data_IF_544890765591
#
_entry.id   IF_544890765591
#
_cell.length_a   1.000
_cell.length_b   1.000
_cell.length_c   1.000
_cell.angle_alpha   90.00
_cell.angle_beta   90.00
_cell.angle_gamma   90.00
#
_symmetry.space_group_name_H-M   'P 1'
#
loop_
_entity.id
_entity.type
_entity.pdbx_description
1 polymer ?
#
# COMPACT_ATOMS: atom_id res chain seq x y z
N UNK A 1 33.90 45.49 -5.71
CA UNK A 1 34.10 44.27 -4.40
C UNK A 1 32.90 44.56 -2.97
N UNK A 2 31.95 43.48 -3.32
CA UNK A 2 31.61 42.36 -3.64
C UNK A 2 29.98 42.09 -3.77
N UNK A 3 29.62 42.18 -5.16
CA UNK A 3 28.07 41.75 -4.84
C UNK A 3 27.73 40.44 -3.98
N UNK A 4 27.25 41.18 -2.61
CA UNK A 4 26.59 39.45 -1.66
C UNK A 4 26.01 39.04 -2.64
N UNK A 5 26.61 37.55 -2.27
CA UNK A 5 25.73 36.10 -2.86
C UNK A 5 24.45 36.55 -2.33
N UNK A 6 22.94 36.44 -2.98
CA UNK A 6 21.97 35.89 -2.33
C UNK A 6 21.64 35.00 -1.40
N UNK A 7 21.27 34.76 -0.56
CA UNK A 7 21.21 33.79 0.53
C UNK A 7 20.05 33.47 -0.35
N UNK A 8 19.91 32.16 -1.22
CA UNK A 8 18.98 31.44 -1.67
C UNK A 8 18.01 31.05 -0.57
N UNK A 9 16.38 31.46 -0.50
CA UNK A 9 15.92 31.72 0.56
C UNK A 9 15.51 30.06 0.17
N UNK A 10 15.82 29.71 1.23
CA UNK A 10 15.66 28.30 1.67
C UNK A 10 14.00 27.95 1.80
N UNK A 11 13.53 26.92 0.73
CA UNK A 11 12.58 26.67 0.97
C UNK A 11 12.32 25.90 -0.94
N UNK A 12 10.61 25.30 -0.58
CA UNK A 12 10.42 25.04 -2.09
C UNK A 12 10.03 26.05 -3.07
N UNK A 13 10.81 26.79 -3.93
CA UNK A 13 10.62 27.77 -4.75
C UNK A 13 10.05 27.43 -6.09
N UNK A 14 9.06 28.24 -6.63
CA UNK A 14 8.62 28.32 -7.91
C UNK A 14 9.89 28.38 -9.10
N UNK A 15 9.73 27.66 -9.64
CA UNK A 15 10.55 27.67 -11.61
C UNK A 15 9.54 28.14 -12.26
N UNK A 16 10.03 27.87 -13.71
CA UNK A 16 8.92 28.07 -14.76
C UNK A 16 7.87 26.84 -14.12
N UNK A 17 6.41 27.76 -13.83
CA UNK A 17 5.31 26.82 -13.26
C UNK A 17 5.11 25.54 -14.71
N UNK A 18 4.96 24.55 -14.15
CA UNK A 18 4.38 23.85 -12.72
C UNK A 18 5.36 23.24 -11.96
N UNK A 19 6.66 23.84 -12.04
CA UNK A 19 7.74 23.29 -11.46
C UNK A 19 8.07 24.00 -10.54
N UNK A 20 8.59 23.51 -9.23
CA UNK A 20 9.21 23.44 -7.46
C UNK A 20 10.40 23.29 -7.80
N UNK A 21 11.18 23.46 -6.69
CA UNK A 21 12.76 23.13 -6.34
C UNK A 21 12.78 23.49 -4.74
N UNK A 22 13.29 22.49 -4.05
CA UNK A 22 13.07 22.64 -2.72
C UNK A 22 14.75 22.46 -2.39
N UNK A 23 15.29 23.11 -1.70
CA UNK A 23 16.36 23.49 -0.94
C UNK A 23 16.22 23.78 0.10
N UNK A 24 17.56 23.31 1.13
CA UNK A 24 17.77 24.24 2.44
C UNK A 24 17.26 23.40 3.79
N UNK A 25 17.19 23.85 4.79
CA UNK A 25 16.33 23.64 6.00
C UNK A 25 15.64 24.35 6.42
N UNK A 26 14.20 23.44 6.62
CA UNK A 26 13.14 24.18 6.61
C UNK A 26 12.37 23.85 8.07
N UNK A 27 12.12 25.11 8.96
CA UNK A 27 11.39 24.86 10.22
C UNK A 27 9.64 25.09 10.11
N UNK A 28 9.32 25.55 8.77
CA UNK A 28 8.04 25.27 8.64
C UNK A 28 7.42 24.55 7.04
N UNK A 29 5.99 24.70 7.01
CA UNK A 29 5.09 23.94 6.04
C UNK A 29 5.69 24.63 4.73
N UNK A 30 5.75 23.65 3.58
CA UNK A 30 6.14 23.89 2.28
C UNK A 30 4.93 23.59 1.45
N UNK A 31 4.10 24.27 1.58
CA UNK A 31 2.68 23.84 0.64
C UNK A 31 2.37 24.56 -0.91
N UNK A 32 2.29 23.61 -1.72
CA UNK A 32 2.30 23.44 -2.94
C UNK A 32 0.83 23.55 -3.73
N UNK A 33 0.03 24.51 -4.34
CA UNK A 33 -1.34 24.33 -4.63
C UNK A 33 -1.40 24.71 -5.87
N UNK A 34 -0.39 24.67 -6.96
CA UNK A 34 -0.33 24.87 -8.38
C UNK A 34 -0.88 23.06 -9.12
N UNK A 35 -1.45 23.47 -10.26
CA UNK A 35 -2.55 22.32 -10.50
C UNK A 35 -0.51 21.59 -11.53
N UNK A 36 -0.69 20.31 -11.28
CA UNK A 36 0.14 19.73 -12.54
C UNK A 36 1.18 20.12 -11.87
N UNK A 37 1.90 20.42 -10.53
CA UNK A 37 2.84 20.76 -10.23
C UNK A 37 3.66 19.29 -9.71
N UNK A 38 5.31 19.71 -10.27
CA UNK A 38 6.72 18.66 -10.67
C UNK A 38 7.25 19.58 -9.12
N UNK A 39 7.72 19.06 -8.34
CA UNK A 39 8.24 19.01 -7.25
C UNK A 39 9.32 18.25 -7.37
N UNK A 40 10.85 18.54 -7.17
CA UNK A 40 12.09 18.10 -7.13
C UNK A 40 12.90 18.71 -6.05
N UNK A 41 13.68 18.00 -5.26
CA UNK A 41 14.42 18.32 -4.35
C UNK A 41 16.08 18.81 -4.64
N UNK A 42 16.96 19.49 -4.05
CA UNK A 42 18.59 19.63 -3.65
C UNK A 42 18.62 18.78 -2.43
N UNK A 43 20.19 18.91 -2.85
CA UNK A 43 20.81 18.27 -2.03
C UNK A 43 20.70 19.12 -0.72
N UNK A 44 20.87 18.33 0.31
CA UNK A 44 20.88 19.56 1.68
C UNK A 44 18.92 19.63 2.51
N UNK A 45 18.01 19.78 1.35
CA UNK A 45 16.86 19.96 1.68
C UNK A 45 16.10 19.02 2.87
N UNK A 46 15.69 19.65 3.64
CA UNK A 46 14.75 18.79 4.92
C UNK A 46 13.82 19.45 5.45
N UNK A 47 13.07 19.23 5.90
CA UNK A 47 11.39 20.03 6.65
C UNK A 47 11.73 19.26 7.65
N UNK A 48 11.44 20.16 8.95
CA UNK A 48 11.23 19.76 10.29
C UNK A 48 10.06 20.97 11.08
N UNK A 49 9.19 20.27 11.17
CA UNK A 49 8.05 21.50 11.57
C UNK A 49 6.88 20.32 12.97
N UNK A 50 6.35 21.59 13.08
CA UNK A 50 5.16 20.78 14.28
C UNK A 50 3.96 21.32 13.62
N UNK A 51 3.15 20.87 13.26
CA UNK A 51 1.89 21.43 12.59
C UNK A 51 0.90 20.48 12.41
N UNK A 52 -0.27 20.84 13.36
CA UNK A 52 -1.57 20.01 13.39
C UNK A 52 -2.41 20.11 11.26
N UNK A 53 -2.77 18.75 11.30
CA UNK A 53 -3.71 18.70 10.30
C UNK A 53 -2.98 18.90 8.53
N UNK A 54 -1.66 19.52 8.60
CA UNK A 54 -0.43 19.71 7.76
C UNK A 54 0.34 18.74 6.93
N UNK A 55 1.06 18.60 5.83
CA UNK A 55 2.53 18.00 5.81
C UNK A 55 3.35 18.79 6.09
N UNK A 56 4.38 17.94 6.29
CA UNK A 56 6.08 18.83 6.53
C UNK A 56 6.14 19.31 5.31
N UNK A 57 5.60 18.51 4.02
CA UNK A 57 5.66 18.73 2.07
C UNK A 57 3.99 18.45 1.85
N UNK A 58 3.24 19.73 1.67
CA UNK A 58 1.86 19.79 1.51
C UNK A 58 1.72 20.00 0.17
N UNK A 59 1.26 19.19 -0.86
CA UNK A 59 0.72 18.98 -1.97
C UNK A 59 -0.61 18.89 -2.77
N UNK A 60 -1.31 20.25 -2.67
CA UNK A 60 -2.75 19.99 -2.79
C UNK A 60 -2.95 20.43 -4.03
N UNK A 61 -3.56 20.29 -5.42
CA UNK A 61 -3.76 20.57 -6.49
C UNK A 61 -4.62 19.98 -7.32
N UNK A 62 -5.06 19.93 -8.31
CA UNK A 62 -6.14 19.59 -9.72
C UNK A 62 -4.35 18.73 -10.30
N UNK A 63 -5.02 17.96 -10.93
CA UNK A 63 -3.77 17.45 -12.52
C UNK A 63 -3.22 16.45 -12.09
N UNK A 64 -1.75 16.07 -12.52
CA UNK A 64 -0.79 15.14 -11.95
C UNK A 64 0.39 15.72 -11.19
N UNK A 65 0.09 15.22 -9.88
CA UNK A 65 1.52 15.86 -9.11
C UNK A 65 2.07 15.02 -9.08
N UNK A 66 3.57 15.32 -8.76
CA UNK A 66 4.87 14.64 -9.13
C UNK A 66 5.32 15.45 -7.46
N UNK A 67 5.96 14.69 -7.34
CA UNK A 67 6.93 14.52 -5.95
C UNK A 67 8.43 13.64 -6.10
N UNK A 68 9.89 14.18 -6.94
CA UNK A 68 10.78 13.22 -6.72
C UNK A 68 12.16 14.37 -6.32
N UNK A 69 12.15 13.20 -5.20
CA UNK A 69 13.66 13.23 -3.81
C UNK A 69 14.79 12.50 -4.24
N UNK A 70 15.94 12.34 -5.19
CA UNK A 70 16.88 11.44 -4.85
C UNK A 70 18.14 12.26 -4.26
N UNK A 71 17.81 13.07 -3.01
CA UNK A 71 19.04 13.53 -2.04
C UNK A 71 18.46 12.84 -0.70
N UNK A 72 17.79 12.14 -0.80
CA UNK A 72 17.50 11.31 0.78
C UNK A 72 16.98 12.65 1.98
N UNK A 73 16.09 13.74 0.85
CA UNK A 73 15.56 14.90 2.01
C UNK A 73 14.74 13.80 3.55
N UNK A 74 14.55 14.53 4.17
CA UNK A 74 14.13 14.49 5.35
C UNK A 74 12.68 15.33 5.74
N UNK A 75 11.60 14.83 5.94
CA UNK A 75 10.29 15.29 6.01
C UNK A 75 9.66 14.75 7.26
N UNK A 76 10.08 15.52 8.44
CA UNK A 76 9.25 15.43 9.68
C UNK A 76 8.49 16.13 9.99
N UNK A 77 7.13 15.88 10.57
CA UNK A 77 6.19 16.22 11.00
C UNK A 77 5.91 16.10 12.60
N UNK A 78 6.18 16.31 13.62
CA UNK A 78 6.29 16.28 14.95
C UNK A 78 4.84 16.34 15.35
N UNK A 79 3.51 16.91 14.60
CA UNK A 79 2.15 16.52 15.44
C UNK A 79 1.63 15.36 15.15
N UNK A 80 1.00 14.97 16.05
CA UNK A 80 0.56 13.61 16.16
C UNK A 80 -0.54 14.06 15.23
N UNK A 81 -1.48 14.83 14.89
CA UNK A 81 -2.28 14.67 13.29
C UNK A 81 -1.66 15.33 12.61
N UNK A 82 -0.26 15.27 12.14
CA UNK A 82 0.26 15.95 10.92
C UNK A 82 0.32 14.90 9.91
N UNK A 83 1.26 15.11 8.72
CA UNK A 83 1.83 14.28 7.76
C UNK A 83 3.16 14.87 7.32
N UNK A 84 3.94 13.48 7.16
CA UNK A 84 5.22 14.15 6.88
C UNK A 84 5.09 14.50 5.37
N UNK A 85 4.78 13.53 4.49
CA UNK A 85 4.35 13.86 2.97
C UNK A 85 2.93 13.95 2.59
N UNK A 86 2.46 15.11 2.47
CA UNK A 86 1.05 14.87 2.23
C UNK A 86 0.63 15.22 0.73
N UNK A 87 0.21 14.78 -0.30
CA UNK A 87 -0.19 14.66 -1.65
C UNK A 87 -1.45 14.25 -2.20
N UNK A 88 -2.07 15.13 -2.36
CA UNK A 88 -3.79 15.03 -2.87
C UNK A 88 -3.86 15.64 -4.31
N UNK A 89 -4.43 15.16 -5.30
CA UNK A 89 -5.29 15.63 -6.74
C UNK A 89 -6.45 15.38 -6.25
N UNK A 90 -7.21 16.54 -6.23
CA UNK A 90 -8.52 16.91 -6.13
C UNK A 90 -9.71 16.66 -7.31
N UNK A 91 -9.09 16.53 -8.76
CA UNK A 91 -9.51 16.29 -9.86
C UNK A 91 -8.07 16.02 -11.11
N UNK A 92 -8.87 16.04 -11.96
CA UNK A 92 -8.36 16.70 -13.64
C UNK A 92 -8.00 18.37 -13.58
N UNK A 93 -7.36 18.71 -14.26
CA UNK A 93 -6.41 20.10 -14.74
C UNK A 93 -6.30 20.23 -15.95
N UNK A 94 -7.86 20.42 -16.67
CA UNK A 94 -8.58 21.03 -17.90
C UNK A 94 -8.28 19.37 -18.82
N UNK A 95 -7.89 19.09 -19.73
CA UNK A 95 -7.01 17.96 -20.26
C UNK A 95 -6.09 16.82 -19.47
N UNK A 96 -5.35 17.25 -18.50
CA UNK A 96 -4.70 16.70 -17.59
C UNK A 96 -5.18 16.17 -16.85
N UNK A 97 -5.46 14.23 -16.57
CA UNK A 97 -5.98 13.71 -15.51
C UNK A 97 -5.16 13.44 -14.11
N UNK A 98 -6.16 13.14 -13.16
CA UNK A 98 -5.08 13.32 -11.62
C UNK A 98 -4.36 12.27 -11.69
N UNK A 99 -3.61 12.67 -11.03
CA UNK A 99 -2.30 11.58 -10.78
C UNK A 99 -1.31 11.84 -9.28
N UNK A 100 -0.55 10.81 -9.13
CA UNK A 100 0.51 11.34 -8.09
C UNK A 100 1.30 10.62 -8.61
N UNK A 101 2.66 10.81 -8.58
CA UNK A 101 3.66 10.15 -8.34
C UNK A 101 4.48 10.37 -7.28
N UNK A 102 4.96 9.78 -6.48
CA UNK A 102 6.42 9.89 -5.34
C UNK A 102 6.76 9.35 -5.31
N UNK A 103 8.13 9.91 -5.30
CA UNK A 103 9.30 8.68 -5.68
C UNK A 103 10.71 9.58 -4.56
N UNK A 104 10.84 9.27 -3.68
CA UNK A 104 11.68 9.15 -2.62
C UNK A 104 12.73 8.45 -1.92
N UNK A 105 13.58 8.54 -1.88
CA UNK A 105 15.13 8.35 -0.85
C UNK A 105 15.67 8.32 0.44
N UNK A 106 14.69 9.76 0.67
CA UNK A 106 14.33 10.32 2.21
C UNK A 106 13.77 9.66 3.00
N UNK A 107 13.52 10.20 4.31
CA UNK A 107 13.24 9.80 5.67
C UNK A 107 12.06 10.36 5.58
N UNK A 108 10.55 9.86 5.90
CA UNK A 108 9.46 10.61 5.65
C UNK A 108 8.85 10.12 7.22
N UNK A 109 9.00 10.94 7.61
CA UNK A 109 8.16 10.74 9.95
C UNK A 109 6.90 11.79 9.64
N UNK A 110 5.81 11.49 10.61
CA UNK A 110 4.74 12.14 10.85
C UNK A 110 3.32 11.61 11.66
N UNK A 111 2.83 12.18 11.92
CA UNK A 111 1.39 11.77 12.62
C UNK A 111 0.69 10.74 11.50
N UNK A 112 0.82 10.73 10.30
CA UNK A 112 1.11 9.71 9.57
C UNK A 112 1.89 9.84 8.52
N UNK A 113 2.98 8.84 8.34
CA UNK A 113 4.09 8.83 7.34
C UNK A 113 3.74 9.74 5.76
N UNK A 114 3.01 9.04 5.00
CA UNK A 114 2.71 9.52 3.85
C UNK A 114 1.15 9.45 3.58
N UNK A 115 1.05 10.41 2.90
CA UNK A 115 -0.37 10.31 2.86
C UNK A 115 -0.55 10.50 1.28
N UNK A 116 -0.98 10.01 0.03
CA UNK A 116 -1.38 9.99 -0.95
C UNK A 116 -3.13 9.91 -1.55
N UNK A 117 -3.73 10.69 -1.92
CA UNK A 117 -4.81 10.42 -2.31
C UNK A 117 -4.92 10.91 -4.04
N UNK A 118 -5.59 10.61 -5.14
CA UNK A 118 -6.15 10.69 -6.23
C UNK A 118 -7.97 10.42 -6.28
N UNK A 119 -8.40 11.77 -6.36
CA UNK A 119 -9.73 11.92 -5.89
C UNK A 119 -10.63 11.91 -7.08
N UNK A 120 -9.87 12.33 -8.21
CA UNK A 120 -10.13 12.17 -9.43
C UNK A 120 -10.90 10.86 -10.01
N UNK A 121 -11.96 10.86 -10.64
CA UNK A 121 -12.95 9.32 -11.05
C UNK A 121 -12.13 9.10 -12.43
N UNK A 122 -11.16 10.31 -13.10
CA UNK A 122 -10.64 9.67 -14.46
C UNK A 122 -8.98 9.51 -14.16
N UNK A 123 -9.07 9.81 -12.66
CA UNK A 123 -7.60 9.65 -12.60
C UNK A 123 -6.52 8.66 -13.48
N UNK A 124 -5.42 9.04 -13.69
CA UNK A 124 -4.71 8.02 -14.45
C UNK A 124 -3.51 6.95 -13.39
N UNK A 125 -3.65 7.29 -12.09
CA UNK A 125 -2.67 6.45 -11.54
C UNK A 125 -2.49 7.14 -10.32
N UNK A 126 -1.96 6.14 -9.05
CA UNK A 126 -1.48 6.43 -8.08
C UNK A 126 0.08 5.72 -7.42
N UNK A 127 1.19 6.53 -7.74
CA UNK A 127 2.52 5.81 -7.24
C UNK A 127 3.20 6.32 -6.65
N UNK A 128 3.57 5.63 -5.63
CA UNK A 128 4.43 5.65 -4.15
C UNK A 128 5.82 4.83 -3.95
N UNK A 129 6.98 5.46 -4.58
CA UNK A 129 8.22 4.94 -4.48
C UNK A 129 8.44 5.78 -3.28
N UNK A 130 9.07 4.55 -1.98
CA UNK A 130 9.24 5.30 -0.13
C UNK A 130 11.21 4.50 -0.43
N UNK A 131 12.03 5.16 0.49
CA UNK A 131 12.68 4.45 1.45
C UNK A 131 11.79 4.14 2.73
N UNK A 132 12.33 4.97 3.85
CA UNK A 132 11.81 4.62 5.14
C UNK A 132 10.74 5.48 5.37
N UNK A 133 9.63 4.70 6.23
CA UNK A 133 8.37 5.59 6.24
C UNK A 133 7.42 5.19 8.14
N UNK A 134 8.15 6.42 8.83
CA UNK A 134 6.56 6.19 10.52
C UNK A 134 5.87 7.03 10.58
N UNK A 135 4.37 6.20 10.43
CA UNK A 135 3.85 7.16 11.17
C UNK A 135 3.24 6.61 12.29
N UNK A 136 2.92 7.59 13.28
CA UNK A 136 2.05 7.42 14.32
C UNK A 136 0.68 6.38 14.37
N UNK A 137 0.35 6.49 13.20
CA UNK A 137 -1.22 6.02 12.73
C UNK A 137 -1.11 5.00 11.82
N UNK A 138 -0.68 5.41 10.47
CA UNK A 138 -0.37 5.13 9.58
C UNK A 138 0.70 4.74 8.44
N UNK A 139 1.75 4.09 8.09
CA UNK A 139 3.21 4.65 7.70
C UNK A 139 2.73 5.00 6.32
N UNK A 140 2.30 4.23 5.33
CA UNK A 140 1.73 4.81 3.88
C UNK A 140 0.25 4.57 4.01
N UNK A 141 -0.53 5.68 3.73
CA UNK A 141 -1.80 5.54 3.07
C UNK A 141 -1.76 5.88 2.01
N UNK A 142 -2.42 5.19 0.94
CA UNK A 142 -2.80 5.64 -0.60
C UNK A 142 -3.82 5.26 -0.81
N UNK A 143 -4.61 6.35 -1.47
CA UNK A 143 -5.75 6.06 -1.82
C UNK A 143 -5.98 6.63 -3.67
N UNK A 144 -6.65 5.67 -4.35
CA UNK A 144 -7.14 5.69 -5.71
C UNK A 144 -8.29 5.72 -6.03
N UNK A 145 -8.76 7.04 -6.17
CA UNK A 145 -10.98 6.82 -6.66
C UNK A 145 -10.53 6.81 -8.32
N UNK A 146 -9.54 6.87 -8.90
CA UNK A 146 -9.72 6.55 -10.03
C UNK A 146 -9.31 5.78 -10.60
N UNK A 147 -9.19 5.42 -11.88
CA UNK A 147 -9.16 4.43 -13.07
C UNK A 147 -7.97 3.65 -13.77
N UNK A 148 -6.68 4.70 -13.16
CA UNK A 148 -5.31 4.07 -13.27
C UNK A 148 -4.90 3.06 -12.42
N UNK A 149 -3.75 2.82 -12.65
CA UNK A 149 -2.95 1.65 -11.80
C UNK A 149 -3.05 2.54 -10.17
N UNK A 150 -2.94 1.48 -9.35
CA UNK A 150 -2.87 1.77 -7.34
C UNK A 150 -1.03 1.38 -7.54
N UNK A 151 0.06 2.15 -7.14
CA UNK A 151 1.54 1.18 -7.11
C UNK A 151 2.33 1.95 -5.62
N UNK A 152 2.21 0.59 -4.61
CA UNK A 152 3.16 1.48 -3.22
C UNK A 152 4.26 0.13 -3.44
N UNK A 153 5.69 0.86 -3.69
CA UNK A 153 6.77 0.65 -3.27
C UNK A 153 7.28 0.88 -1.95
N UNK A 154 7.81 0.47 -1.36
CA UNK A 154 8.46 0.50 -0.30
C UNK A 154 9.53 -0.25 0.53
N UNK A 155 11.14 0.35 -0.10
CA UNK A 155 12.37 0.02 -0.22
C UNK A 155 12.73 -0.28 0.95
N UNK A 156 12.25 0.45 2.41
CA UNK A 156 12.72 0.49 3.60
C UNK A 156 12.13 0.04 4.52
N UNK A 157 11.66 0.31 5.42
CA UNK A 157 11.07 0.00 6.67
C UNK A 157 9.95 0.68 6.98
N UNK A 158 9.01 0.24 7.15
CA UNK A 158 7.90 1.07 6.71
C UNK A 158 6.90 0.42 8.26
N UNK A 159 6.35 1.53 9.07
CA UNK A 159 6.04 1.59 10.30
C UNK A 159 4.34 2.18 10.81
N UNK A 160 3.37 1.87 10.63
CA UNK A 160 2.64 2.55 11.56
C UNK A 160 2.05 2.06 12.79
N UNK A 161 2.16 3.04 13.48
CA UNK A 161 2.52 3.14 15.50
C UNK A 161 1.48 2.18 15.73
N UNK A 162 -0.17 3.06 15.67
CA UNK A 162 -1.37 2.89 16.44
C UNK A 162 -2.30 2.83 14.94
N UNK A 163 -1.69 2.37 14.02
CA UNK A 163 -2.30 2.52 12.59
C UNK A 163 -1.71 1.17 11.53
N UNK A 164 -2.26 1.01 10.85
CA UNK A 164 -1.67 0.16 9.37
C UNK A 164 -0.23 0.73 9.04
N UNK A 165 0.67 -0.50 9.10
CA UNK A 165 1.97 0.16 8.49
C UNK A 165 1.45 0.49 6.84
N UNK A 166 1.14 -0.25 5.95
CA UNK A 166 0.71 0.04 4.46
C UNK A 166 -0.76 -0.25 4.40
N UNK A 167 -1.05 1.09 4.51
CA UNK A 167 -2.73 1.19 3.71
C UNK A 167 -2.98 1.81 2.11
N UNK A 168 -3.67 0.68 1.54
CA UNK A 168 -3.24 0.61 0.25
C UNK A 168 -5.28 0.64 -0.51
N UNK A 169 -5.62 1.30 -1.01
CA UNK A 169 -7.42 1.34 -1.61
C UNK A 169 -6.83 1.86 -3.25
N UNK A 170 -7.66 1.05 -4.00
CA UNK A 170 -8.05 1.53 -5.36
C UNK A 170 -9.60 1.36 -5.36
N UNK A 171 -10.36 2.70 -5.61
CA UNK A 171 -12.06 2.36 -5.74
C UNK A 171 -12.76 2.90 -7.03
N UNK A 172 -11.77 3.28 -7.84
CA UNK A 172 -12.17 3.54 -9.34
C UNK A 172 -12.52 2.21 -9.90
N UNK A 173 -14.03 2.76 -10.44
CA UNK A 173 -14.57 1.78 -11.41
C UNK A 173 -13.83 0.95 -13.01
N UNK A 174 -13.70 0.07 -12.91
CA UNK A 174 -12.37 -0.14 -14.26
C UNK A 174 -11.06 0.28 -14.08
N UNK A 175 -10.81 0.43 -12.68
CA UNK A 175 -9.49 0.17 -12.39
C UNK A 175 -8.82 -0.77 -13.04
N UNK A 176 -7.17 -0.08 -13.03
CA UNK A 176 -6.17 -1.30 -13.43
C UNK A 176 -5.42 -1.92 -12.67
N UNK A 177 -5.97 -1.88 -11.56
CA UNK A 177 -5.39 -3.41 -10.61
C UNK A 177 -4.85 -1.91 -8.77
N UNK A 178 -4.52 -2.80 -8.29
CA UNK A 178 -3.25 -2.62 -6.86
C UNK A 178 -2.53 -3.87 -6.69
N UNK A 179 -0.87 -2.57 -6.49
CA UNK A 179 0.07 -3.49 -5.89
C UNK A 179 0.75 -2.63 -4.92
N UNK A 180 1.17 -3.31 -4.31
CA UNK A 180 2.13 -3.09 -2.80
C UNK A 180 3.42 -3.95 -3.04
N UNK A 181 4.86 -3.50 -2.84
CA UNK A 181 5.62 -4.02 -2.59
C UNK A 181 6.21 -4.04 -1.57
N UNK A 182 7.10 -4.03 -0.48
CA UNK A 182 7.50 -3.75 0.70
C UNK A 182 8.80 -4.43 1.12
N UNK A 183 9.68 -3.75 1.87
CA UNK A 183 10.48 -4.85 2.41
C UNK A 183 9.94 -5.37 4.11
N UNK A 184 10.65 -4.86 4.89
CA UNK A 184 9.92 -4.79 6.38
C UNK A 184 8.49 -3.93 6.70
N UNK A 185 7.21 -3.92 6.81
CA UNK A 185 6.18 -3.71 7.45
C UNK A 185 6.01 -4.28 9.04
N UNK A 186 5.38 -2.68 9.82
CA UNK A 186 5.21 -2.80 11.34
C UNK A 186 3.85 -1.92 11.20
N UNK A 187 2.94 -2.15 11.89
CA UNK A 187 1.80 -1.72 12.46
C UNK A 187 0.85 -2.40 13.33
N UNK A 188 -0.48 -1.51 13.18
CA UNK A 188 -1.18 -2.42 14.55
C UNK A 188 -1.69 -3.49 13.58
N UNK A 189 -2.52 -3.06 12.19
CA UNK A 189 -2.25 -3.95 11.03
C UNK A 189 -0.79 -4.11 10.23
N UNK A 190 -0.35 -5.06 9.44
CA UNK A 190 0.61 -4.76 8.86
C UNK A 190 0.46 -4.31 7.51
N UNK A 191 -0.19 -4.78 6.71
CA UNK A 191 -0.75 -4.45 5.60
C UNK A 191 -2.00 -5.27 5.03
N UNK A 192 -3.17 -3.72 4.90
CA UNK A 192 -4.05 -3.63 4.59
C UNK A 192 -4.25 -3.29 2.85
N UNK A 193 -4.97 -3.74 1.89
CA UNK A 193 -4.78 -3.75 0.36
C UNK A 193 -6.50 -3.81 0.08
N UNK A 194 -6.98 -3.24 -0.66
CA UNK A 194 -8.58 -3.15 -0.60
C UNK A 194 -8.51 -3.05 -2.32
N UNK A 195 -8.67 -3.48 -3.09
CA UNK A 195 -9.12 -3.22 -4.60
C UNK A 195 -10.58 -3.74 -4.91
N UNK A 196 -11.21 -2.55 -4.86
CA UNK A 196 -12.97 -2.48 -5.99
C UNK A 196 -12.87 -2.22 -7.10
N UNK A 197 -11.95 -2.02 -7.81
CA UNK A 197 -11.45 -1.55 -8.96
C UNK A 197 -11.24 -2.52 -9.75
N UNK A 198 -10.75 -2.51 -11.22
CA UNK A 198 -10.27 -3.83 -12.06
C UNK A 198 -8.76 -4.41 -11.45
N UNK A 199 -8.53 -5.27 -12.45
CA UNK A 199 -7.28 -5.71 -12.77
C UNK A 199 -6.72 -6.48 -11.42
N UNK A 200 -5.88 -7.00 -11.57
CA UNK A 200 -4.60 -7.86 -10.82
C UNK A 200 -4.36 -7.05 -9.45
N UNK A 201 -5.09 -7.77 -8.06
CA UNK A 201 -4.56 -7.16 -6.83
C UNK A 201 -3.12 -7.91 -6.42
N UNK A 202 -1.86 -7.60 -6.06
CA UNK A 202 -0.16 -8.16 -5.63
C UNK A 202 -0.15 -7.51 -4.45
N UNK A 203 0.04 -8.58 -3.96
CA UNK A 203 0.85 -7.99 -2.62
C UNK A 203 2.50 -9.20 -2.64
N UNK A 204 3.56 -8.23 -2.55
CA UNK A 204 4.94 -8.63 -2.72
C UNK A 204 5.19 -8.15 -1.15
N UNK A 205 6.03 -8.85 -0.24
CA UNK A 205 6.68 -8.38 1.04
C UNK A 205 7.47 -8.83 1.35
N UNK A 206 8.83 -8.45 1.00
CA UNK A 206 10.44 -9.35 0.90
C UNK A 206 10.62 -9.10 2.62
N UNK A 207 10.27 -8.30 3.12
CA UNK A 207 11.10 -8.57 4.51
C UNK A 207 9.76 -9.08 5.50
N UNK A 208 9.55 -8.79 6.83
CA UNK A 208 8.92 -9.16 8.32
C UNK A 208 7.55 -8.71 7.85
N UNK A 209 6.64 -8.93 7.88
CA UNK A 209 5.14 -8.13 7.95
C UNK A 209 4.89 -8.67 9.67
N UNK A 210 4.03 -7.66 10.10
CA UNK A 210 3.68 -7.14 11.59
C UNK A 210 2.69 -6.91 11.85
N UNK A 211 1.69 -7.32 12.15
CA UNK A 211 0.15 -6.90 12.28
C UNK A 211 0.28 -6.58 14.18
N UNK A 212 0.53 -6.11 14.83
CA UNK A 212 0.83 -5.97 16.27
C UNK A 212 -0.60 -6.53 16.78
N UNK A 213 -2.02 -6.16 16.49
CA UNK A 213 -2.94 -6.12 16.54
C UNK A 213 -4.43 -6.82 16.11
N UNK A 214 -3.57 -6.62 14.64
CA UNK A 214 -4.86 -7.19 13.74
C UNK A 214 -4.24 -7.96 12.87
N UNK A 215 -4.92 -8.42 11.88
CA UNK A 215 -4.01 -9.13 10.69
C UNK A 215 -2.83 -8.75 10.57
N UNK A 216 -1.99 -9.53 9.77
CA UNK A 216 -0.21 -9.26 9.62
C UNK A 216 -0.87 -8.73 7.89
N UNK A 217 -1.09 -9.32 6.75
CA UNK A 217 -1.45 -9.11 5.78
C UNK A 217 -3.22 -8.91 5.60
N UNK A 218 -4.13 -8.38 5.21
CA UNK A 218 -5.50 -8.19 4.99
C UNK A 218 -5.46 -7.52 3.46
N UNK A 219 -5.96 -8.37 2.03
CA UNK A 219 -6.03 -8.09 1.10
C UNK A 219 -7.46 -8.30 0.50
N UNK A 220 -8.22 -7.79 -0.05
CA UNK A 220 -9.30 -7.80 -0.55
C UNK A 220 -9.31 -7.32 -2.24
N UNK A 221 -10.03 -8.48 -2.94
CA UNK A 221 -10.03 -7.86 -4.48
C UNK A 221 -11.40 -8.19 -4.81
N UNK A 222 -12.40 -6.99 -4.41
CA UNK A 222 -13.57 -7.06 -4.85
C UNK A 222 -14.34 -6.66 -5.72
N UNK A 223 -13.51 -6.26 -6.86
CA UNK A 223 -14.17 -5.32 -7.93
C UNK A 223 -14.28 -6.79 -9.02
N UNK A 224 -15.60 -7.31 -9.48
CA UNK A 224 -15.83 -8.08 -10.23
C UNK A 224 -15.15 -8.10 -11.65
N UNK A 225 -14.62 -7.06 -12.08
CA UNK A 225 -13.84 -7.10 -13.16
C UNK A 225 -11.99 -7.17 -12.85
N UNK A 226 -11.87 -7.57 -11.76
CA UNK A 226 -10.59 -8.19 -10.93
C UNK A 226 -10.50 -9.50 -11.90
N UNK A 227 -8.75 -9.57 -12.13
CA UNK A 227 -8.28 -10.55 -12.93
C UNK A 227 -7.63 -11.41 -12.05
N UNK A 228 -7.34 -11.42 -10.53
CA UNK A 228 -6.34 -12.10 -9.59
C UNK A 228 -6.32 -11.37 -8.72
N UNK A 229 -5.85 -12.27 -7.68
CA UNK A 229 -5.11 -11.87 -6.48
C UNK A 229 -3.43 -13.02 -6.06
N UNK A 230 -3.03 -11.92 -5.81
CA UNK A 230 -1.17 -12.67 -5.61
C UNK A 230 -0.90 -11.74 -4.33
N UNK A 231 -0.32 -13.19 -3.43
CA UNK A 231 0.64 -12.10 -2.35
C UNK A 231 1.33 -13.39 -2.10
N UNK A 232 2.58 -12.53 -2.35
CA UNK A 232 4.23 -13.42 -1.96
C UNK A 232 5.21 -12.45 -0.81
N UNK A 233 5.34 -13.38 0.21
CA UNK A 233 5.77 -12.96 1.53
C UNK A 233 6.97 -13.32 1.64
N UNK A 234 7.86 -13.10 2.93
CA UNK A 234 8.40 -13.22 3.39
C UNK A 234 7.57 -14.17 4.68
N UNK A 235 8.05 -13.57 5.96
CA UNK A 235 7.79 -14.10 7.14
C UNK A 235 6.36 -13.48 7.79
N UNK A 236 5.16 -13.53 8.08
CA UNK A 236 4.33 -12.68 8.27
C UNK A 236 3.71 -13.15 9.90
N UNK A 237 3.45 -11.99 10.59
CA UNK A 237 2.98 -12.35 12.19
C UNK A 237 1.78 -11.18 12.47
N UNK A 238 0.47 -11.80 12.42
CA UNK A 238 -0.64 -11.26 12.84
C UNK A 238 -1.40 -11.78 14.45
N UNK A 239 -1.35 -10.88 14.78
CA UNK A 239 -2.04 -11.39 15.93
C UNK A 239 -3.71 -12.21 15.85
N UNK A 240 -4.20 -10.93 14.90
CA UNK A 240 -5.26 -11.90 14.36
C UNK A 240 -5.44 -13.22 13.54
N UNK A 241 -5.14 -13.29 11.72
CA UNK A 241 -4.65 -14.08 10.95
C UNK A 241 -3.53 -13.91 10.51
N UNK A 242 -2.66 -14.51 10.54
CA UNK A 242 -0.88 -13.60 9.46
C UNK A 242 -1.64 -13.34 8.18
N UNK A 243 -2.45 -14.25 7.14
CA UNK A 243 -2.46 -13.71 5.98
C UNK A 243 -4.19 -14.33 5.66
N UNK A 244 -4.65 -12.96 5.36
CA UNK A 244 -5.82 -12.76 5.05
C UNK A 244 -6.24 -12.55 3.76
N UNK A 245 -6.68 -13.32 2.63
CA UNK A 245 -7.01 -13.04 0.90
C UNK A 245 -8.14 -13.47 0.85
N UNK A 246 -8.96 -12.29 0.42
CA UNK A 246 -10.25 -12.18 0.04
C UNK A 246 -10.41 -12.08 -1.86
N UNK A 247 -10.65 -13.05 -2.86
CA UNK A 247 -10.79 -12.87 -4.48
C UNK A 247 -12.64 -12.60 -4.30
N UNK A 248 -12.82 -11.40 -4.77
CA UNK A 248 -14.41 -11.61 -5.09
C UNK A 248 -14.11 -11.37 -6.99
N UNK A 249 -13.31 -11.06 -7.35
CA UNK A 249 -12.84 -10.49 -8.65
C UNK A 249 -12.79 -12.39 -9.32
N UNK A 250 -12.41 -12.28 -10.73
CA UNK A 250 -12.01 -13.29 -11.94
C UNK A 250 -10.64 -13.74 -11.35
N UNK A 251 -9.91 -14.61 -12.21
CA UNK A 251 -9.01 -15.24 -12.59
C UNK A 251 -8.20 -16.06 -11.18
N UNK A 252 -6.94 -16.17 -11.12
CA UNK A 252 -6.10 -16.90 -10.17
C UNK A 252 -5.62 -16.24 -8.61
N UNK A 253 -6.14 -16.77 -7.75
CA UNK A 253 -5.74 -17.02 -6.20
C UNK A 253 -4.91 -17.45 -6.44
N UNK A 254 -3.82 -16.89 -5.29
CA UNK A 254 -2.22 -17.40 -5.12
C UNK A 254 -1.45 -16.46 -3.96
N UNK A 255 -1.45 -17.44 -2.92
CA UNK A 255 -0.74 -17.20 -1.57
C UNK A 255 0.68 -18.02 -1.62
N UNK A 256 1.57 -17.37 -1.77
CA UNK A 256 2.74 -17.90 -1.37
C UNK A 256 3.65 -17.22 -0.26
N UNK A 257 3.93 -18.08 0.69
CA UNK A 257 4.79 -17.45 1.86
C UNK A 257 6.04 -18.33 2.31
N UNK A 258 7.28 -17.69 1.56
CA UNK A 258 8.46 -18.39 1.94
C UNK A 258 9.43 -18.58 3.52
N UNK A 259 8.65 -17.68 4.27
CA UNK A 259 8.81 -17.82 5.68
C UNK A 259 7.50 -18.18 6.64
N UNK A 260 7.82 -17.92 7.76
CA UNK A 260 6.87 -18.33 8.99
C UNK A 260 5.51 -17.53 8.77
N UNK A 261 4.65 -18.33 8.64
CA UNK A 261 3.05 -17.47 8.87
C UNK A 261 2.15 -17.90 10.47
N UNK A 262 2.28 -16.75 10.95
CA UNK A 262 1.77 -16.73 12.49
C UNK A 262 0.37 -16.16 12.49
N UNK A 263 -0.52 -16.80 12.97
CA UNK A 263 -2.20 -16.50 13.63
C UNK A 263 -2.41 -16.40 14.86
N UNK A 264 -2.45 -15.51 15.81
CA UNK A 264 -1.64 -15.78 17.20
C UNK A 264 -3.54 -16.12 17.84
N UNK A 265 -4.85 -15.24 17.24
CA UNK A 265 -5.76 -15.44 17.26
C UNK A 265 -6.71 -16.18 16.58
N UNK A 266 -6.55 -16.26 15.52
CA UNK A 266 -7.35 -17.00 14.24
C UNK A 266 -6.51 -17.75 13.53
N UNK A 267 -6.59 -17.92 11.95
CA UNK A 267 -5.84 -18.79 11.09
C UNK A 267 -4.31 -18.90 10.76
N UNK A 268 -3.36 -19.01 10.25
CA UNK A 268 -2.42 -18.45 10.00
C UNK A 268 -2.66 -18.01 8.49
N UNK A 269 -3.18 -18.72 7.88
CA UNK A 269 -3.87 -18.39 6.56
C UNK A 269 -5.05 -18.89 6.11
N UNK A 270 -5.53 -17.74 5.67
CA UNK A 270 -7.26 -17.71 5.51
C UNK A 270 -7.58 -17.44 3.76
N UNK A 271 -8.06 -18.21 2.73
CA UNK A 271 -7.92 -17.60 1.72
C UNK A 271 -9.03 -17.87 0.88
N UNK A 272 -9.87 -17.04 0.40
CA UNK A 272 -11.52 -16.86 -0.27
C UNK A 272 -11.43 -16.37 -1.58
N UNK A 273 -11.80 -17.66 -2.31
CA UNK A 273 -11.62 -17.25 -4.05
C UNK A 273 -13.25 -17.46 -4.22
N UNK A 274 -13.98 -16.17 -4.65
CA UNK A 274 -15.44 -16.29 -4.68
C UNK A 274 -15.98 -15.55 -5.87
N UNK A 275 -14.92 -14.70 -6.59
CA UNK A 275 -15.54 -14.32 -7.67
C UNK A 275 -15.67 -15.06 -9.09
N UNK A 276 -16.69 -15.29 -10.06
CA UNK A 276 -17.36 -15.37 -11.37
C UNK A 276 -15.97 -15.63 -11.75
N UNK A 277 -15.43 -17.09 -12.85
CA UNK A 277 -14.64 -17.09 -13.72
C UNK A 277 -13.06 -16.97 -12.73
N UNK A 278 -13.31 -17.17 -11.36
CA UNK A 278 -12.13 -17.61 -11.15
C UNK A 278 -11.32 -19.36 -11.42
N UNK A 279 -9.94 -18.63 -11.83
CA UNK A 279 -9.56 -20.13 -12.64
C UNK A 279 -8.76 -21.40 -11.68
N UNK A 280 -8.41 -21.29 -10.32
CA UNK A 280 -7.57 -21.63 -9.55
C UNK A 280 -7.50 -20.72 -8.44
N UNK A 281 -6.88 -21.42 -7.08
CA UNK A 281 -6.74 -21.43 -6.09
C UNK A 281 -5.56 -22.08 -5.32
N UNK A 282 -4.29 -21.40 -5.17
CA UNK A 282 -2.65 -22.20 -4.71
C UNK A 282 -2.72 -21.45 -3.36
N UNK A 283 -2.09 -22.23 -2.35
CA UNK A 283 -1.37 -21.71 -1.30
C UNK A 283 -0.24 -22.63 -0.96
N UNK A 284 0.68 -21.56 -0.79
CA UNK A 284 2.08 -22.27 -0.31
C UNK A 284 2.97 -21.40 0.80
N UNK A 285 2.92 -22.41 1.92
CA UNK A 285 4.26 -21.48 2.99
C UNK A 285 5.11 -22.69 3.24
N UNK A 286 6.20 -21.90 4.04
CA UNK A 286 7.22 -22.97 4.51
C UNK A 286 6.79 -23.44 5.62
N UNK A 287 5.92 -23.03 6.80
CA UNK A 287 5.77 -23.21 7.72
C UNK A 287 4.36 -22.28 8.34
N UNK A 288 3.35 -22.37 9.14
CA UNK A 288 1.72 -22.04 8.88
C UNK A 288 1.44 -22.36 10.51
N UNK A 289 1.36 -21.23 11.32
CA UNK A 289 0.52 -21.72 12.64
C UNK A 289 -0.45 -20.85 13.05
N UNK A 290 -1.42 -21.11 13.40
CA UNK A 290 -3.06 -20.75 13.30
C UNK A 290 -3.31 -21.46 15.02
N UNK A 291 -4.17 -20.05 15.97
CA UNK A 291 -4.79 -20.67 17.04
C UNK A 291 -6.07 -21.42 16.73
N UNK A 292 -6.81 -21.27 15.61
CA UNK A 292 -7.81 -22.10 15.55
C UNK A 292 -7.18 -23.05 13.94
N UNK A 293 -6.67 -22.66 13.30
CA UNK A 293 -6.15 -23.38 12.30
C UNK A 293 -4.90 -23.10 11.55
N UNK A 294 -3.98 -24.01 10.59
CA UNK A 294 -2.83 -23.72 9.54
C UNK A 294 -3.55 -22.98 8.72
N UNK A 295 -4.17 -23.87 7.55
CA UNK A 295 -4.38 -23.11 6.62
C UNK A 295 -6.31 -23.59 6.31
N UNK A 296 -6.92 -22.04 6.16
CA UNK A 296 -8.09 -22.74 5.29
C UNK A 296 -8.15 -21.64 3.63
N UNK A 297 -8.48 -22.66 2.76
CA UNK A 297 -8.75 -22.66 1.87
C UNK A 297 -10.09 -22.44 0.73
N UNK A 298 -10.52 -22.06 0.28
CA UNK A 298 -11.57 -22.01 -0.01
C UNK A 298 -11.75 -21.33 -1.44
N UNK A 299 -12.17 -22.32 -2.63
CA UNK A 299 -12.80 -21.47 -4.06
C UNK A 299 -13.95 -21.97 -4.42
N UNK A 300 -14.39 -21.06 -4.06
CA UNK A 300 -16.25 -20.58 -4.52
C UNK A 300 -16.39 -20.16 -5.96
N UNK A 301 -15.63 -19.80 -6.59
CA UNK A 301 -15.27 -19.45 -7.73
C UNK A 301 -15.80 -20.04 -8.99
N UNK A 302 -16.77 -20.24 -9.05
CA UNK A 302 -17.64 -20.89 -10.41
C UNK A 302 -17.03 -21.10 -12.04
N UNK A 303 -16.66 -22.45 -11.47
CA UNK A 303 -16.37 -23.06 -12.82
C UNK A 303 -16.45 -24.51 -12.84
N UNK A 304 -16.66 -25.42 -11.77
CA UNK A 304 -16.98 -26.74 -11.34
C UNK A 304 -18.48 -27.05 -10.75
N UNK A 305 -19.16 -28.07 -11.65
CA UNK A 305 -20.08 -28.71 -10.98
C UNK A 305 -20.17 -28.73 -9.61
N UNK A 306 -21.41 -28.13 -8.99
CA UNK A 306 -21.11 -28.27 -7.45
C UNK A 306 -21.92 -29.69 -7.04
N UNK A 307 -22.29 -30.66 -7.90
CA UNK A 307 -22.58 -31.80 -7.69
C UNK A 307 -21.70 -33.04 -7.12
N UNK A 308 -20.57 -33.13 -7.29
CA UNK A 308 -18.95 -33.66 -6.60
C UNK A 308 -18.74 -33.54 -5.44
N UNK A 309 -19.10 -32.12 -4.55
CA UNK A 309 -18.94 -32.22 -3.47
C UNK A 309 -19.07 -32.57 -2.15
N UNK A 310 -20.48 -33.88 -2.07
CA UNK A 310 -20.96 -34.07 -1.12
C UNK A 310 -20.33 -35.39 -0.53
N UNK A 311 -19.59 -35.93 -0.37
CA UNK A 311 -18.66 -36.91 0.22
C UNK A 311 -17.09 -36.52 0.80
N UNK A 312 -17.08 -35.14 1.31
CA UNK A 312 -15.83 -35.34 2.50
C UNK A 312 -16.24 -34.58 3.95
N UNK A 313 -17.10 -34.86 4.28
CA UNK A 313 -17.19 -34.61 5.74
C UNK A 313 -17.19 -36.39 6.71
N UNK A 314 -16.42 -35.44 7.86
CA UNK A 314 -16.22 -36.52 8.95
C UNK A 314 -15.51 -37.61 8.89
N UNK A 315 -13.80 -37.70 8.76
CA UNK A 315 -13.48 -38.82 10.44
C UNK A 315 -12.19 -38.08 10.13
N UNK A 316 -12.02 -36.69 10.93
CA UNK A 316 -10.57 -36.40 12.16
C UNK A 316 -10.07 -37.68 13.01
N UNK A 317 -9.25 -38.82 11.98
CA UNK A 317 -8.69 -39.55 13.85
C UNK A 317 -6.97 -39.33 13.32
N UNK A 318 -6.26 -38.31 13.78
CA UNK A 318 -4.88 -38.67 14.38
C UNK A 318 -4.09 -39.59 13.26
N UNK A 319 -2.78 -38.97 13.14
CA UNK A 319 -1.54 -39.50 12.59
C UNK A 319 -2.04 -39.29 10.73
N UNK A 320 -0.60 -37.94 10.75
CA UNK A 320 -0.82 -37.33 9.37
C UNK A 320 -0.43 -38.35 8.37
N UNK A 321 -1.03 -37.42 6.99
CA UNK A 321 -1.02 -37.86 5.96
C UNK A 321 -1.29 -36.26 5.04
N UNK A 322 -0.67 -36.55 3.84
CA UNK A 322 -0.82 -35.61 2.71
C UNK A 322 -2.54 -36.12 1.90
N UNK A 323 -3.09 -34.54 1.45
CA UNK A 323 -4.24 -34.79 0.89
C UNK A 323 -3.33 -34.62 -0.52
N UNK A 324 -3.21 -35.96 -0.92
CA UNK A 324 -2.98 -36.04 -2.85
C UNK A 324 -4.56 -36.32 -3.36
N UNK A 325 -5.19 -35.36 -3.59
CA UNK A 325 -5.99 -35.41 -5.23
C UNK A 325 -5.97 -35.75 -6.26
N UNK A 326 -6.02 -36.72 -6.86
CA UNK A 326 -5.99 -36.74 -8.33
C UNK A 326 -6.48 -35.98 -9.16
N UNK A 327 -5.46 -35.06 -10.11
CA UNK A 327 -5.92 -34.44 -11.47
C UNK A 327 -6.40 -35.45 -12.23
N UNK A 328 -7.31 -35.06 -12.94
CA UNK A 328 -7.84 -35.26 -14.15
C UNK A 328 -8.68 -34.04 -14.67
#
# INVERSE_FOLDING_TARGET
MGLGANQSLAACVAGALPNYTCSGTETTVQAITTNTANVTTNAGFNVTVNAPNTGALDIRANGALNYSDTNSSSLLNNSADGYGLYVVSHGDDGGIPSAITINTNGAIAGGRGIYAAVNGLHGSGLSVTAASVNGLLEGIFAQNNGVGTTSVIANGTVVGVNGTGIYAVATGIGGSGLSVNAADVSGDGGIFARNAGGGITSITASGLVTGASRDGINVYAEGTSGTGLSVDTAAVSGRGTGIFAQNGGGGTTSVNASGTVTGMSYLGISVYAAGIGGTGLSVSAASVSGHTGGIYAVNAGGGYDQRQHQRCDQQSNRYGHRCLCPWR
#
